data_IF_085628009861
#
_entry.id   IF_085628009861
#
_cell.length_a   1.000
_cell.length_b   1.000
_cell.length_c   1.000
_cell.angle_alpha   90.00
_cell.angle_beta   90.00
_cell.angle_gamma   90.00
#
_symmetry.space_group_name_H-M   'P 1'
#
loop_
_entity.id
_entity.type
_entity.pdbx_description
1 polymer ?
#
# COMPACT_ATOMS: atom_id res chain seq x y z
N UNK A 1 2.73 -8.72 -6.21
CA UNK A 1 3.69 -9.64 -6.12
C UNK A 1 4.36 -9.93 -4.69
N UNK A 2 3.99 -11.15 -4.43
CA UNK A 2 4.86 -11.48 -3.40
C UNK A 2 6.25 -12.79 -3.68
N UNK A 3 7.21 -12.06 -3.35
CA UNK A 3 8.03 -13.41 -3.39
C UNK A 3 9.55 -12.99 -4.81
N UNK A 4 10.30 -13.50 -4.67
CA UNK A 4 11.07 -12.80 -5.80
C UNK A 4 10.78 -13.90 -7.14
N UNK A 5 10.07 -14.66 -7.28
CA UNK A 5 10.07 -15.61 -8.33
C UNK A 5 8.03 -15.79 -8.62
N UNK A 6 7.58 -14.39 -7.96
CA UNK A 6 6.55 -14.22 -8.32
C UNK A 6 5.84 -13.52 -9.83
N UNK A 7 4.66 -13.97 -10.65
CA UNK A 7 4.34 -13.90 -11.54
C UNK A 7 3.90 -12.97 -11.90
N UNK A 8 4.53 -11.44 -12.25
CA UNK A 8 3.68 -9.93 -12.17
C UNK A 8 2.98 -10.11 -13.36
N UNK A 9 2.37 -10.96 -14.27
CA UNK A 9 1.35 -11.24 -15.40
C UNK A 9 -0.04 -11.41 -14.80
N UNK A 10 -0.10 -11.60 -13.47
CA UNK A 10 -1.28 -12.08 -12.87
C UNK A 10 -2.02 -10.55 -12.29
N UNK A 11 -1.13 -9.71 -11.99
CA UNK A 11 -1.68 -8.36 -11.25
C UNK A 11 -2.59 -7.67 -12.40
N UNK A 12 -3.78 -7.11 -11.43
CA UNK A 12 -4.43 -6.26 -12.06
C UNK A 12 -4.09 -4.57 -12.80
N UNK A 13 -4.37 -4.82 -14.30
CA UNK A 13 -4.23 -4.10 -15.59
C UNK A 13 -4.80 -2.88 -14.73
N UNK A 14 -4.60 -1.66 -15.39
CA UNK A 14 -5.26 -0.23 -15.12
C UNK A 14 -6.71 -0.15 -15.17
N UNK A 15 -7.11 -0.73 -15.89
CA UNK A 15 -8.57 -1.12 -17.12
C UNK A 15 -9.63 -2.08 -15.59
N UNK A 16 -8.73 -3.33 -15.39
CA UNK A 16 -9.07 -4.01 -14.32
C UNK A 16 -9.37 -3.01 -12.92
N UNK A 17 -8.11 -2.26 -12.53
CA UNK A 17 -8.14 -1.94 -10.98
C UNK A 17 -9.55 -0.31 -10.95
N UNK A 18 -9.35 0.27 -12.20
CA UNK A 18 -10.84 1.08 -12.87
C UNK A 18 -11.95 0.53 -12.20
N UNK A 19 -12.26 -0.63 -13.33
CA UNK A 19 -13.28 -1.18 -12.99
C UNK A 19 -13.74 -1.63 -11.52
N UNK A 20 -12.74 -2.15 -10.77
CA UNK A 20 -12.71 -2.57 -9.53
C UNK A 20 -13.20 -1.84 -8.95
N UNK A 21 -12.65 -0.41 -9.21
CA UNK A 21 -12.83 0.47 -8.05
C UNK A 21 -14.58 1.13 -8.11
N UNK A 22 -14.51 1.47 -9.65
CA UNK A 22 -16.43 2.11 -10.18
C UNK A 22 -17.31 0.90 -9.36
N UNK A 23 -17.01 -0.21 -9.79
CA UNK A 23 -17.53 -1.22 -9.15
C UNK A 23 -17.72 -1.37 -7.81
N UNK A 24 -17.04 -0.85 -6.82
CA UNK A 24 -16.97 -1.85 -5.23
C UNK A 24 -17.65 -0.15 -4.85
N UNK A 25 -17.94 0.84 -4.84
CA UNK A 25 -18.06 2.25 -5.14
C UNK A 25 -20.11 2.20 -5.59
N UNK A 26 -20.27 1.91 -6.85
CA UNK A 26 -21.29 1.02 -6.76
C UNK A 26 -22.38 0.20 -6.10
N UNK A 27 -21.53 -0.66 -5.94
CA UNK A 27 -22.17 -1.78 -4.72
C UNK A 27 -22.41 -1.49 -3.23
N UNK A 28 -21.49 -0.42 -2.87
CA UNK A 28 -22.09 0.33 -1.22
C UNK A 28 -23.09 1.03 -1.64
N UNK A 29 -23.47 1.38 -2.67
CA UNK A 29 -24.78 2.78 -2.58
C UNK A 29 -25.93 1.30 -3.15
N UNK A 30 -25.73 0.23 -3.53
CA UNK A 30 -26.90 -0.53 -4.04
C UNK A 30 -26.64 -2.15 -3.76
N UNK A 31 -25.74 -2.62 -2.28
CA UNK A 31 -26.06 -3.63 -2.21
C UNK A 31 -25.71 -3.72 -0.59
N UNK A 32 -26.64 -4.55 -0.28
CA UNK A 32 -26.57 -4.80 1.44
C UNK A 32 -25.24 -5.56 1.98
N UNK A 33 -23.99 -5.06 1.30
CA UNK A 33 -22.68 -6.05 1.44
C UNK A 33 -21.85 -5.51 2.11
N UNK A 34 -20.88 -5.76 2.94
CA UNK A 34 -19.58 -4.89 3.29
C UNK A 34 -18.65 -4.72 2.52
N UNK A 35 -18.08 -4.11 1.62
CA UNK A 35 -17.11 -4.31 0.82
C UNK A 35 -15.88 -2.89 1.17
N UNK A 36 -14.73 -3.68 1.15
CA UNK A 36 -13.31 -3.00 1.39
C UNK A 36 -12.49 -2.87 0.42
N UNK A 37 -11.36 -1.92 -0.26
CA UNK A 37 -10.80 -2.16 -1.15
C UNK A 37 -9.33 -1.10 -0.37
N UNK A 38 -8.88 -2.02 -0.34
CA UNK A 38 -7.50 -1.32 -0.04
C UNK A 38 -6.59 -0.47 -0.58
N UNK A 39 -6.67 -0.51 -1.60
CA UNK A 39 -5.79 0.39 -2.72
C UNK A 39 -7.09 1.74 -2.50
N UNK A 40 -8.34 1.86 -3.19
CA UNK A 40 -9.18 3.11 -3.07
C UNK A 40 -9.31 3.47 -2.04
N UNK A 41 -9.66 3.00 -0.77
CA UNK A 41 -10.18 3.33 0.41
C UNK A 41 -9.50 4.08 1.51
N UNK A 42 -8.08 4.09 0.82
CA UNK A 42 -6.83 5.12 1.26
C UNK A 42 -7.68 6.51 1.82
N UNK A 43 -8.47 7.00 0.52
CA UNK A 43 -9.18 8.43 0.65
C UNK A 43 -9.51 8.53 2.13
N UNK A 44 -10.50 7.47 2.61
CA UNK A 44 -11.11 7.36 3.77
C UNK A 44 -10.29 7.38 5.17
N UNK A 45 -9.17 7.19 4.70
CA UNK A 45 -8.15 6.80 5.91
C UNK A 45 -6.53 7.44 6.24
N UNK A 46 -6.65 8.61 4.91
CA UNK A 46 -5.41 9.39 5.10
C UNK A 46 -4.08 8.63 4.11
N UNK A 47 -4.44 8.08 2.73
CA UNK A 47 -3.30 6.65 2.76
C UNK A 47 -3.15 5.64 3.45
N UNK A 48 -1.72 4.92 2.84
CA UNK A 48 -1.47 3.27 3.36
C UNK A 48 -1.58 3.44 5.17
N UNK A 49 -2.34 2.45 5.29
CA UNK A 49 -2.32 1.74 6.93
C UNK A 49 -1.83 1.21 7.02
N UNK A 50 -0.48 0.69 6.45
CA UNK A 50 0.81 -0.22 7.14
C UNK A 50 1.83 0.43 7.82
N UNK A 51 2.95 -0.41 8.52
CA UNK A 51 4.02 0.07 8.70
C UNK A 51 3.88 0.66 10.63
N UNK A 52 3.05 -0.07 11.47
CA UNK A 52 2.65 0.33 12.56
C UNK A 52 1.19 1.83 13.01
N UNK A 53 0.93 2.04 11.75
CA UNK A 53 0.07 3.30 12.03
C UNK A 53 -0.85 2.84 12.05
N UNK A 54 -1.94 1.91 11.55
CA UNK A 54 -3.41 0.99 11.52
C UNK A 54 -2.87 -0.49 11.99
N UNK A 55 -2.03 -1.06 11.19
CA UNK A 55 -1.88 -2.20 10.62
C UNK A 55 -0.11 -2.57 10.50
N UNK A 56 -0.20 -3.72 11.01
CA UNK A 56 0.85 -4.32 10.86
C UNK A 56 1.07 -6.00 10.64
N UNK A 57 1.87 -6.88 10.07
CA UNK A 57 1.52 -8.22 9.75
C UNK A 57 3.27 -8.93 10.88
N UNK A 58 2.42 -9.88 11.38
CA UNK A 58 3.35 -10.66 12.46
C UNK A 58 3.67 -12.03 11.47
N UNK A 59 4.23 -12.26 10.60
CA UNK A 59 4.62 -13.97 10.08
C UNK A 59 5.21 -14.71 10.83
N UNK A 60 5.15 -16.05 9.53
CA UNK A 60 5.41 -17.23 10.78
C UNK A 60 6.50 -17.49 11.69
N UNK A 61 7.53 -16.93 11.52
CA UNK A 61 8.50 -16.75 12.31
C UNK A 61 9.02 -15.92 13.28
N UNK A 62 7.91 -15.22 13.75
CA UNK A 62 7.90 -13.79 14.37
C UNK A 62 8.15 -12.55 13.82
N UNK A 63 8.84 -12.34 12.43
CA UNK A 63 9.24 -11.12 12.03
C UNK A 63 8.13 -9.97 12.09
N UNK A 64 7.94 -8.97 12.41
CA UNK A 64 7.01 -7.50 12.46
C UNK A 64 7.31 -7.07 11.30
N UNK A 65 6.38 -6.87 10.28
CA UNK A 65 6.48 -6.59 8.73
C UNK A 65 4.85 -5.44 8.66
N UNK A 66 5.56 -4.42 7.93
CA UNK A 66 5.10 -3.26 7.89
C UNK A 66 3.22 -3.88 7.51
N UNK A 67 3.40 -4.55 6.27
CA UNK A 67 1.91 -5.36 6.34
C UNK A 67 2.27 -6.97 5.42
N UNK A 68 1.47 -7.94 5.12
CA UNK A 68 1.46 -8.83 4.35
C UNK A 68 2.50 -9.25 3.38
N UNK A 69 2.12 -8.17 2.29
CA UNK A 69 3.05 -7.84 1.20
C UNK A 69 4.21 -7.44 1.52
N UNK A 70 4.69 -6.82 2.26
CA UNK A 70 5.83 -6.32 2.37
C UNK A 70 6.71 -7.15 3.39
N UNK A 71 7.34 -8.01 2.87
CA UNK A 71 8.42 -8.97 3.31
C UNK A 71 9.90 -8.42 3.58
N UNK A 72 10.04 -7.02 4.29
CA UNK A 72 11.40 -6.86 5.18
C UNK A 72 11.00 -6.50 6.56
N UNK A 73 11.72 -6.60 7.49
CA UNK A 73 11.61 -5.95 9.51
C UNK A 73 13.24 -5.36 9.79
N UNK A 74 13.17 -4.92 10.97
CA UNK A 74 14.06 -4.72 12.10
C UNK A 74 14.21 -5.58 13.10
N UNK A 75 12.62 -6.34 13.34
CA UNK A 75 12.59 -6.78 14.54
C UNK A 75 11.44 -8.37 14.68
N UNK A 76 11.91 -8.87 15.75
CA UNK A 76 11.04 -10.27 15.73
C UNK A 76 10.27 -10.35 17.43
N UNK A 77 9.27 -10.30 17.59
CA UNK A 77 8.20 -10.67 18.48
C UNK A 77 9.15 -11.67 19.39
N UNK A 78 9.81 -12.67 19.41
CA UNK A 78 10.54 -13.34 19.66
C UNK A 78 12.09 -12.78 21.00
N UNK A 79 12.27 -11.79 19.85
CA UNK A 79 13.48 -10.87 20.54
C UNK A 79 13.15 -9.48 21.49
N UNK A 80 12.01 -9.09 21.06
CA UNK A 80 11.76 -7.73 21.39
C UNK A 80 9.82 -8.20 21.14
N UNK A 81 9.64 -6.81 22.80
CA UNK A 81 7.97 -6.89 22.48
C UNK A 81 7.50 -6.17 21.29
N UNK A 82 6.24 -6.32 21.56
CA UNK A 82 5.45 -5.97 20.14
C UNK A 82 5.29 -3.80 20.01
N UNK A 83 5.29 -3.50 21.51
CA UNK A 83 5.46 -2.21 21.73
C UNK A 83 7.13 -1.78 21.04
N UNK A 84 8.13 -2.18 21.27
CA UNK A 84 9.67 -1.85 20.93
C UNK A 84 9.36 -2.37 19.34
N UNK A 85 8.76 -3.15 18.99
CA UNK A 85 9.06 -3.50 17.48
C UNK A 85 7.73 -2.53 16.66
N UNK A 86 6.82 -2.07 17.30
CA UNK A 86 6.28 -0.78 16.51
C UNK A 86 7.30 0.11 16.32
N UNK A 87 8.25 0.47 17.03
CA UNK A 87 9.24 1.63 17.04
C UNK A 87 10.35 1.02 16.13
N UNK A 88 10.09 -0.07 15.34
CA UNK A 88 11.87 -0.38 14.37
C UNK A 88 11.54 0.66 13.31
N UNK A 89 13.03 0.95 12.88
CA UNK A 89 13.65 1.90 12.23
C UNK A 89 12.37 1.63 10.65
N UNK A 90 12.55 0.69 10.50
CA UNK A 90 11.68 0.48 9.28
C UNK A 90 9.77 1.10 9.28
N UNK A 91 9.32 0.89 10.59
CA UNK A 91 7.96 1.79 10.66
C UNK A 91 8.28 3.07 10.55
N UNK A 92 9.27 3.62 11.25
CA UNK A 92 9.31 4.81 11.99
C UNK A 92 9.98 5.64 9.93
N UNK A 93 10.53 4.84 9.38
CA UNK A 93 10.26 5.55 7.68
C UNK A 93 9.12 5.71 7.11
N UNK A 94 8.07 4.61 7.59
CA UNK A 94 6.92 4.05 7.35
C UNK A 94 6.26 5.75 7.45
N UNK A 95 6.16 5.84 8.89
CA UNK A 95 5.77 6.98 9.63
C UNK A 95 6.05 8.63 8.94
N UNK A 96 7.46 8.58 8.59
CA UNK A 96 7.40 9.61 7.95
C UNK A 96 7.70 9.87 6.74
N UNK A 97 7.22 9.35 5.67
CA UNK A 97 6.87 9.28 4.20
C UNK A 97 5.82 9.24 3.81
N UNK A 98 4.53 8.81 5.20
CA UNK A 98 3.57 9.23 4.38
C UNK A 98 2.75 10.58 4.44
N UNK A 99 1.41 10.67 3.79
CA UNK A 99 1.06 9.57 2.86
C UNK A 99 2.35 9.58 1.87
N UNK A 100 2.62 8.15 1.10
CA UNK A 100 3.63 7.86 0.05
C UNK A 100 3.11 8.84 -1.00
N UNK A 101 2.08 9.32 -1.35
CA UNK A 101 1.65 9.81 -2.64
C UNK A 101 0.30 10.97 -2.33
N UNK A 102 0.55 12.08 -2.64
CA UNK A 102 -0.81 12.54 -2.40
C UNK A 102 -2.23 12.61 -3.26
N UNK A 103 -2.10 11.95 -4.12
CA UNK A 103 -3.36 11.20 -4.65
C UNK A 103 -3.71 9.76 -3.76
N UNK A 104 -4.40 9.72 -3.43
CA UNK A 104 -4.76 8.41 -2.81
C UNK A 104 -5.07 6.99 -3.05
N UNK A 105 -5.35 7.25 -4.49
CA UNK A 105 -5.61 6.30 -5.44
C UNK A 105 -3.92 5.49 -5.77
N UNK A 106 -3.15 6.02 -5.31
CA UNK A 106 -1.87 5.23 -5.08
C UNK A 106 -1.14 5.08 -3.92
N UNK A 107 -1.60 4.57 -3.20
CA UNK A 107 -1.26 5.01 -1.57
C UNK A 107 -0.12 3.93 -1.24
N UNK A 108 -0.06 2.80 -1.84
CA UNK A 108 0.96 1.28 -1.96
C UNK A 108 2.24 1.63 -2.21
N UNK A 109 3.32 1.90 -1.45
CA UNK A 109 4.92 1.98 -1.33
C UNK A 109 5.49 0.74 -2.19
N UNK A 110 4.88 -0.19 -2.23
CA UNK A 110 4.94 -1.14 -3.26
C UNK A 110 4.87 -1.19 -4.58
N UNK A 111 3.68 -0.77 -5.05
CA UNK A 111 2.76 -1.05 -5.95
C UNK A 111 3.11 0.46 -6.80
N UNK A 112 2.38 1.17 -6.03
CA UNK A 112 2.53 2.54 -6.71
C UNK A 112 3.58 3.62 -6.65
N UNK A 113 4.70 3.43 -5.69
CA UNK A 113 5.66 4.12 -5.10
C UNK A 113 6.97 3.27 -5.13
N UNK A 114 7.13 2.51 -6.02
CA UNK A 114 8.39 1.74 -5.70
C UNK A 114 9.83 2.20 -5.55
N UNK A 115 10.01 3.20 -5.82
CA UNK A 115 11.16 3.90 -4.97
C UNK A 115 11.21 4.42 -3.48
N UNK A 116 10.13 4.93 -3.56
CA UNK A 116 9.92 4.84 -1.79
C UNK A 116 10.25 3.71 -0.84
N UNK A 117 9.69 2.42 -0.99
CA UNK A 117 10.21 0.76 -0.28
C UNK A 117 11.46 1.28 -0.53
N UNK A 118 12.55 1.44 -1.62
CA UNK A 118 13.74 1.28 -1.94
C UNK A 118 14.29 1.91 -0.74
N UNK A 119 14.29 2.94 -0.69
CA UNK A 119 14.46 4.19 -0.42
C UNK A 119 14.25 3.55 1.70
N UNK A 120 13.14 3.62 2.01
CA UNK A 120 12.65 3.20 3.36
C UNK A 120 13.45 1.89 3.63
N UNK A 121 13.83 0.84 2.87
CA UNK A 121 14.33 -0.17 3.40
C UNK A 121 15.63 0.02 3.61
N UNK A 122 16.52 0.55 2.45
CA UNK A 122 18.10 0.94 2.37
C UNK A 122 18.34 1.57 4.01
N UNK A 123 17.50 3.06 3.80
CA UNK A 123 17.81 3.65 5.38
C UNK A 123 16.93 3.32 6.60
N UNK A 124 16.63 2.12 6.51
CA UNK A 124 16.49 1.48 8.05
C UNK A 124 17.33 0.18 7.87
N UNK A 125 18.04 -0.27 7.08
CA UNK A 125 18.68 -1.37 6.98
C UNK A 125 18.06 -2.52 7.72
N UNK A 126 16.73 -2.62 7.27
CA UNK A 126 15.95 -3.31 7.38
C UNK A 126 16.42 -4.73 6.45
N UNK A 127 15.93 -5.77 7.03
CA UNK A 127 16.16 -7.19 6.02
C UNK A 127 15.45 -7.89 5.29
N UNK A 128 15.37 -8.90 4.58
CA UNK A 128 14.31 -9.25 3.60
C UNK A 128 13.86 -10.77 4.65
N UNK A 129 12.51 -10.45 5.24
CA UNK A 129 12.08 -11.75 5.88
C UNK A 129 11.67 -13.24 5.49
N UNK A 130 11.75 -12.89 4.11
CA UNK A 130 11.61 -14.02 2.94
C UNK A 130 12.56 -15.46 3.44
N UNK A 131 12.20 -16.28 4.20
CA UNK A 131 12.73 -17.92 4.66
C UNK A 131 13.74 -18.30 3.39
N UNK A 132 13.12 -18.20 1.84
CA UNK A 132 13.68 -19.45 0.78
C UNK A 132 13.78 -18.06 -0.02
N UNK A 133 15.02 -17.37 -0.68
CA UNK A 133 15.22 -16.35 -1.70
C UNK A 133 14.55 -15.29 -1.19
N UNK A 134 15.73 -14.94 -0.34
CA UNK A 134 15.47 -13.47 0.10
C UNK A 134 15.42 -12.72 -0.71
N UNK A 135 14.49 -11.60 -0.98
CA UNK A 135 14.18 -10.68 -2.27
C UNK A 135 15.18 -9.33 -1.76
N UNK A 136 15.78 -8.84 -2.80
CA UNK A 136 16.44 -7.72 -2.70
C UNK A 136 15.39 -6.46 -3.37
N UNK A 137 15.82 -5.93 -2.12
CA UNK A 137 14.18 -4.42 -2.28
C UNK A 137 14.68 -3.99 -3.92
N UNK A 138 15.71 -3.75 -4.52
CA UNK A 138 16.05 -3.27 -5.46
C UNK A 138 15.51 -4.00 -6.64
N UNK A 139 15.40 -5.08 -6.53
CA UNK A 139 14.71 -6.16 -7.64
C UNK A 139 13.41 -6.26 -7.59
N UNK A 140 12.44 -6.01 -5.61
CA UNK A 140 11.36 -5.86 -5.56
C UNK A 140 11.01 -4.46 -6.53
N UNK A 141 11.47 -3.31 -6.26
CA UNK A 141 11.27 -2.33 -7.14
C UNK A 141 11.59 -2.17 -8.86
N UNK A 142 12.21 -3.03 -9.15
CA UNK A 142 12.20 -3.44 -10.45
C UNK A 142 11.05 -3.99 -11.16
N UNK A 143 10.86 -5.12 -10.32
CA UNK A 143 9.13 -6.05 -10.50
C UNK A 143 8.39 -4.40 -10.13
N UNK A 144 8.07 -3.69 -9.85
CA UNK A 144 6.50 -3.16 -9.73
C UNK A 144 6.79 -1.57 -9.99
N UNK A 145 8.31 -0.96 -10.34
CA UNK A 145 7.88 0.29 -11.09
C UNK A 145 7.16 0.81 -12.21
N UNK A 146 7.03 -0.21 -13.21
CA UNK A 146 6.52 -0.23 -14.29
C UNK A 146 4.84 -0.57 -14.24
N UNK A 147 4.85 -1.13 -13.39
CA UNK A 147 3.02 -1.30 -12.92
C UNK A 147 2.63 -0.22 -12.17
N UNK A 148 3.22 0.77 -11.72
CA UNK A 148 3.12 2.12 -10.58
C UNK A 148 2.85 3.13 -11.49
N UNK A 149 3.80 3.03 -12.34
CA UNK A 149 3.72 3.81 -13.54
C UNK A 149 2.77 4.05 -14.99
N UNK A 150 2.31 2.84 -15.15
CA UNK A 150 1.24 2.38 -16.16
C UNK A 150 -0.08 2.84 -15.16
N UNK A 151 -0.28 2.82 -13.72
CA UNK A 151 -1.43 2.41 -13.18
C UNK A 151 -1.52 4.66 -12.88
N UNK A 152 -0.29 5.49 -12.37
CA UNK A 152 -0.06 6.44 -12.11
C UNK A 152 -0.90 7.74 -13.31
N UNK A 153 -1.35 7.56 -14.69
CA UNK A 153 -2.08 8.40 -15.36
C UNK A 153 -3.49 8.24 -15.22
N UNK A 154 -4.20 6.95 -14.89
CA UNK A 154 -5.14 6.79 -14.80
C UNK A 154 -5.43 7.18 -13.30
N UNK A 155 -4.47 6.75 -12.14
CA UNK A 155 -4.90 7.24 -11.20
C UNK A 155 -5.27 8.65 -11.00
N UNK A 156 -4.46 9.59 -11.75
CA UNK A 156 -4.65 10.83 -11.33
C UNK A 156 -6.09 11.47 -12.17
N UNK A 157 -6.51 10.86 -13.57
CA UNK A 157 -7.68 11.37 -13.78
C UNK A 157 -9.19 10.54 -12.69
N UNK A 158 -8.97 9.86 -12.42
CA UNK A 158 -9.83 9.16 -11.64
C UNK A 158 -9.62 10.10 -10.05
N UNK A 159 -8.54 10.44 -9.79
CA UNK A 159 -8.79 10.96 -8.76
C UNK A 159 -9.06 12.75 -8.71
N UNK A 160 -9.06 13.39 -10.04
CA UNK A 160 -9.34 14.23 -10.49
C UNK A 160 -11.13 14.58 -10.32
N UNK A 161 -11.83 13.27 -11.22
CA UNK A 161 -13.34 12.89 -11.11
C UNK A 161 -13.65 12.97 -9.74
N UNK A 162 -12.71 12.44 -8.73
CA UNK A 162 -13.23 12.20 -7.26
C UNK A 162 -13.72 13.09 -6.54
N UNK A 163 -12.27 14.29 -6.61
CA UNK A 163 -12.31 15.62 -5.83
C UNK A 163 -13.19 16.60 -6.61
N UNK A 164 -13.71 16.67 -7.57
CA UNK A 164 -14.72 17.63 -8.25
C UNK A 164 -16.08 17.05 -7.87
N UNK A 165 -16.19 15.40 -7.80
CA UNK A 165 -17.37 14.94 -7.21
C UNK A 165 -17.93 15.18 -6.13
N UNK A 166 -16.59 15.49 -5.51
CA UNK A 166 -17.02 15.44 -3.92
C UNK A 166 -17.29 17.40 -3.94
N UNK A 167 -16.48 17.76 -4.52
CA UNK A 167 -17.24 19.49 -4.53
C UNK A 167 -18.51 19.44 -4.82
N UNK A 168 -18.91 18.94 -5.97
CA UNK A 168 -20.57 19.07 -6.61
C UNK A 168 -21.07 18.96 -5.34
N UNK A 169 -21.18 17.74 -4.63
CA UNK A 169 -22.52 16.94 -3.78
C UNK A 169 -22.28 17.69 -2.45
N UNK A 170 -20.95 18.37 -2.01
CA UNK A 170 -21.44 19.38 -1.07
C UNK A 170 -21.83 20.88 -1.44
N UNK A 171 -21.41 21.50 -2.56
CA UNK A 171 -22.58 22.62 -2.90
C UNK A 171 -23.61 22.53 -3.31
N UNK A 172 -24.44 21.35 -3.34
CA UNK A 172 -25.61 20.57 -3.46
C UNK A 172 -26.60 20.54 -1.92
N UNK A 173 -25.68 20.17 -1.04
CA UNK A 173 -25.88 20.15 -0.14
C UNK A 173 -26.33 21.52 0.89
N UNK A 174 -25.24 22.58 0.26
CA UNK A 174 -25.70 23.89 1.04
C UNK A 174 -26.67 24.80 0.64
N UNK A 175 -27.38 24.26 -0.43
CA UNK A 175 -28.14 24.99 -1.18
C UNK A 175 -29.35 24.54 -0.18
#
# INVERSE_FOLDING_TARGET
PIGCKTDTSLMANPDQREKLYRTIRAWRNTKSIFNMDFWHDAEYVGGCVAGGRRYCHINANGDVEPCVFCHYSNANIKDVSLIEALGQPLFIEYQKNQPFNKNQFRPCPILDNAPKIAEMVKNSEAKSTEFIDPENVDDLCNKTINYGLTWAKRAETLWEENIENKRKAKEEKER
#
